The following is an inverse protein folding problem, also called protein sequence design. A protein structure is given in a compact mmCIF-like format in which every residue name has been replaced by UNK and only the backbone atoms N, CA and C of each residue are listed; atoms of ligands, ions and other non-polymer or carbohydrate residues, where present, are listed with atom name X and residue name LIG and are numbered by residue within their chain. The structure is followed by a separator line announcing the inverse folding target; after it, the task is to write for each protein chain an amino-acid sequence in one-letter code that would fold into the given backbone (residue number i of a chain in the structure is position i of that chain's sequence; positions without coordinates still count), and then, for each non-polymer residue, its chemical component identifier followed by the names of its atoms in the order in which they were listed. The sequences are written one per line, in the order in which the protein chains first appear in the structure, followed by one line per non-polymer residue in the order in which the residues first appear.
data_IF_395942293478
#
_entry.id   IF_395942293478
#
_cell.length_a   1.000
_cell.length_b   1.000
_cell.length_c   1.000
_cell.angle_alpha   90.00
_cell.angle_beta   90.00
_cell.angle_gamma   90.00
#
_symmetry.space_group_name_H-M   'P 1'
#
loop_
_entity.id
_entity.type
_entity.pdbx_description
1 polymer ?
#
# COMPACT_ATOMS: atom_id res chain seq x y z
N UNK A 1 -24.29 34.72 -31.24
CA UNK A 1 -25.44 34.92 -30.28
C UNK A 1 -25.44 35.12 -29.00
N UNK A 2 -26.15 36.50 -28.47
CA UNK A 2 -25.66 37.31 -27.51
C UNK A 2 -26.87 36.89 -26.42
N UNK A 3 -26.24 35.88 -25.59
CA UNK A 3 -27.77 35.60 -24.60
C UNK A 3 -27.47 37.10 -23.21
N UNK A 4 -28.80 37.50 -23.09
CA UNK A 4 -29.20 38.34 -22.46
C UNK A 4 -29.41 38.24 -21.18
N UNK A 5 -28.72 38.14 -19.99
CA UNK A 5 -29.57 37.45 -18.63
C UNK A 5 -30.50 39.09 -18.32
N UNK A 6 -31.68 38.86 -17.82
CA UNK A 6 -32.66 39.68 -17.29
C UNK A 6 -33.16 39.71 -16.16
N UNK A 7 -32.46 40.89 -15.16
CA UNK A 7 -33.27 40.83 -14.17
C UNK A 7 -31.45 41.21 -13.23
N UNK A 8 -31.40 42.26 -12.93
CA UNK A 8 -30.25 42.97 -12.36
C UNK A 8 -29.52 42.31 -10.60
N UNK A 9 -29.63 40.97 -10.64
CA UNK A 9 -28.39 40.04 -10.13
C UNK A 9 -27.18 39.90 -10.43
N UNK A 10 -26.64 40.32 -9.81
CA UNK A 10 -24.55 40.22 -9.46
C UNK A 10 -24.28 38.52 -10.07
N UNK A 11 -23.64 38.21 -11.33
CA UNK A 11 -23.78 36.78 -11.22
C UNK A 11 -21.74 36.71 -10.99
N UNK A 12 -20.99 35.93 -9.97
CA UNK A 12 -20.00 35.31 -10.55
C UNK A 12 -20.12 33.70 -10.58
N UNK A 13 -19.28 34.33 -11.60
CA UNK A 13 -19.16 32.50 -12.23
C UNK A 13 -17.57 32.17 -12.04
N UNK A 14 -17.57 30.92 -10.96
CA UNK A 14 -16.50 30.15 -10.17
C UNK A 14 -16.40 29.58 -11.47
N UNK A 15 -15.08 29.49 -11.99
CA UNK A 15 -14.24 28.12 -12.52
C UNK A 15 -13.27 27.97 -11.76
N UNK A 16 -13.51 26.58 -11.32
CA UNK A 16 -12.69 25.40 -10.89
C UNK A 16 -11.80 24.81 -11.48
N UNK A 17 -10.75 24.68 -12.05
CA UNK A 17 -9.95 23.96 -12.73
C UNK A 17 -9.02 23.37 -11.61
N UNK A 18 -9.00 21.67 -12.00
CA UNK A 18 -8.13 20.81 -11.24
C UNK A 18 -6.37 20.69 -11.56
N UNK A 19 -5.90 22.17 -11.03
CA UNK A 19 -4.50 21.94 -11.40
C UNK A 19 -3.91 20.28 -11.32
N UNK A 20 -3.09 19.78 -12.11
CA UNK A 20 -2.45 18.83 -12.81
C UNK A 20 -0.92 19.06 -10.95
N UNK A 21 -1.68 17.93 -10.51
CA UNK A 21 -0.02 17.14 -9.56
C UNK A 21 0.98 17.04 -10.15
N UNK A 22 1.86 17.27 -10.38
CA UNK A 22 3.32 16.48 -10.80
C UNK A 22 2.73 14.86 -10.11
N UNK A 23 3.20 14.20 -10.97
CA UNK A 23 3.46 12.85 -11.00
C UNK A 23 3.93 12.57 -9.59
N UNK A 24 4.00 12.07 -8.23
CA UNK A 24 4.92 11.72 -7.07
C UNK A 24 4.90 10.51 -7.07
N UNK A 25 6.75 10.55 -7.50
CA UNK A 25 7.32 8.75 -7.66
C UNK A 25 7.83 8.64 -6.09
N UNK A 26 7.98 7.24 -6.19
CA UNK A 26 8.35 6.74 -5.02
C UNK A 26 9.78 7.00 -4.61
N UNK A 27 10.55 7.46 -5.25
CA UNK A 27 11.64 8.10 -5.25
C UNK A 27 11.14 9.95 -4.69
N UNK A 28 10.10 10.13 -4.45
CA UNK A 28 9.74 11.55 -3.56
C UNK A 28 9.80 11.11 -2.11
N UNK A 29 9.40 9.96 -1.73
CA UNK A 29 9.21 10.04 -0.30
C UNK A 29 10.36 9.97 0.41
N UNK A 30 10.91 10.83 1.57
CA UNK A 30 12.28 11.22 2.31
C UNK A 30 13.03 9.72 2.35
N UNK A 31 11.85 8.72 3.19
CA UNK A 31 12.74 7.29 3.59
C UNK A 31 13.10 6.55 2.62
N UNK A 32 12.37 6.47 1.40
CA UNK A 32 12.91 5.88 0.18
C UNK A 32 14.31 6.28 -0.62
N UNK A 33 13.86 7.62 -0.05
CA UNK A 33 15.26 8.75 -1.00
C UNK A 33 16.64 8.06 0.04
N UNK A 34 16.59 8.29 1.17
CA UNK A 34 17.31 8.72 1.92
C UNK A 34 18.02 6.98 2.45
N UNK A 35 17.14 5.67 1.52
CA UNK A 35 17.43 4.46 2.00
C UNK A 35 17.18 3.95 0.86
N UNK A 36 17.89 3.92 -0.62
CA UNK A 36 17.39 3.18 -1.80
C UNK A 36 18.19 1.78 -1.63
N UNK A 37 18.83 1.02 -0.74
CA UNK A 37 19.67 0.11 -1.04
C UNK A 37 18.65 -1.17 -0.29
N UNK A 38 17.53 -0.31 0.67
CA UNK A 38 16.71 -1.11 1.17
C UNK A 38 15.13 -1.05 0.60
N UNK A 39 14.95 -0.23 -0.48
CA UNK A 39 13.85 -0.10 -1.44
C UNK A 39 14.23 -0.34 -3.10
N UNK A 40 14.64 -1.34 -3.32
CA UNK A 40 15.43 -1.59 -5.06
C UNK A 40 14.04 -1.41 -5.51
N UNK A 41 14.06 -1.14 -7.03
CA UNK A 41 13.19 -0.68 -8.20
C UNK A 41 12.74 -2.48 -8.35
N UNK A 42 13.63 -3.65 -7.72
CA UNK A 42 13.28 -4.92 -7.99
C UNK A 42 14.03 -5.68 -6.56
N UNK A 43 12.64 -6.71 -6.64
CA UNK A 43 12.88 -7.19 -5.01
C UNK A 43 13.65 -8.69 -4.96
N UNK A 44 14.81 -8.31 -3.63
CA UNK A 44 15.85 -9.72 -3.58
C UNK A 44 14.91 -10.77 -3.69
N UNK A 45 15.03 -11.90 -4.37
CA UNK A 45 14.41 -13.06 -4.15
C UNK A 45 14.56 -13.57 -2.80
N UNK A 46 13.86 -14.64 -2.85
CA UNK A 46 13.52 -15.24 -0.98
C UNK A 46 15.18 -15.76 -0.33
N UNK A 47 15.39 -15.34 1.18
CA UNK A 47 16.27 -15.62 1.65
C UNK A 47 16.96 -16.87 1.32
N UNK A 48 17.75 -17.25 1.48
CA UNK A 48 18.57 -18.58 1.68
C UNK A 48 18.04 -19.53 3.01
N UNK A 49 17.39 -20.65 2.78
CA UNK A 49 17.37 -21.35 4.15
C UNK A 49 18.19 -21.29 5.00
N UNK A 50 17.45 -20.94 6.45
CA UNK A 50 18.65 -20.41 7.31
C UNK A 50 18.87 -21.49 8.14
N UNK A 51 19.71 -22.13 8.41
CA UNK A 51 20.31 -23.05 9.08
C UNK A 51 20.01 -23.49 10.56
N UNK A 52 19.39 -21.95 11.03
CA UNK A 52 18.60 -22.52 12.50
C UNK A 52 17.24 -22.88 12.40
N UNK A 53 16.78 -23.57 13.05
CA UNK A 53 15.59 -24.46 13.45
C UNK A 53 15.32 -23.84 14.35
N UNK A 54 14.16 -22.40 13.95
CA UNK A 54 13.17 -21.44 15.23
C UNK A 54 11.96 -22.95 15.90
N UNK A 55 12.09 -22.94 16.99
CA UNK A 55 11.38 -22.92 18.29
C UNK A 55 10.02 -22.07 18.39
N UNK A 56 8.64 -22.46 18.30
CA UNK A 56 7.80 -21.54 18.68
C UNK A 56 7.31 -22.39 19.98
N UNK A 57 7.87 -21.77 21.30
CA UNK A 57 7.29 -22.29 22.37
C UNK A 57 5.91 -22.06 22.51
N UNK A 58 4.72 -22.67 22.80
CA UNK A 58 3.52 -22.48 23.01
C UNK A 58 3.36 -22.13 24.79
N UNK A 59 2.68 -21.66 25.48
CA UNK A 59 1.75 -21.35 26.24
C UNK A 59 1.12 -22.47 26.46
N UNK A 60 0.74 -22.80 27.88
CA UNK A 60 -0.12 -24.00 28.28
C UNK A 60 -1.12 -24.06 27.82
N UNK A 61 -1.85 -24.31 26.81
CA UNK A 61 -3.29 -24.35 27.10
C UNK A 61 -3.67 -23.86 25.28
N UNK A 62 -2.04 -23.80 24.81
CA UNK A 62 -2.56 -23.51 23.39
C UNK A 62 -2.98 -24.15 22.66
N UNK A 63 -3.68 -24.57 21.22
CA UNK A 63 -4.42 -25.25 20.74
C UNK A 63 -3.91 -25.01 19.36
N UNK A 64 -4.09 -25.61 18.29
CA UNK A 64 -3.57 -25.44 16.77
C UNK A 64 -5.20 -24.80 16.35
N UNK A 65 -5.23 -23.44 15.54
CA UNK A 65 -6.57 -23.50 15.22
C UNK A 65 -6.88 -24.08 14.26
N UNK A 66 -6.20 -25.04 13.27
CA UNK A 66 -6.99 -25.75 12.80
C UNK A 66 -5.89 -27.40 12.93
N UNK A 67 -7.04 -28.54 12.64
CA UNK A 67 -6.77 -29.49 12.94
C UNK A 67 -5.90 -30.29 11.12
N UNK A 68 -5.22 -30.63 11.51
CA UNK A 68 -4.51 -31.71 10.06
C UNK A 68 -5.33 -32.51 10.42
N UNK A 69 -5.93 -33.44 9.78
CA UNK A 69 -6.30 -34.68 10.23
C UNK A 69 -5.25 -35.60 9.24
N UNK A 70 -3.98 -36.17 9.91
CA UNK A 70 -3.34 -36.90 9.72
C UNK A 70 -4.28 -38.63 8.88
N UNK A 71 -4.20 -38.86 7.84
CA UNK A 71 -5.27 -39.55 7.60
C UNK A 71 -3.93 -40.73 7.77
N UNK A 72 -3.97 -41.61 8.72
CA UNK A 72 -3.04 -42.57 8.81
C UNK A 72 -3.64 -43.92 7.68
N UNK A 73 -2.92 -44.00 6.76
CA UNK A 73 -3.23 -44.95 5.73
C UNK A 73 -3.03 -46.21 6.02
N UNK A 74 -4.38 -47.02 5.93
CA UNK A 74 -4.52 -48.31 6.19
C UNK A 74 -3.37 -49.03 5.42
#
# INVERSE_FOLDING_TARGET
TRKNIRNGCELFLAQVTKKGSKEKRLKDVPVIRDFPEVFPDELPGLPPPRQVEFCIDLIPGAAPVARIVLLHPK
#
